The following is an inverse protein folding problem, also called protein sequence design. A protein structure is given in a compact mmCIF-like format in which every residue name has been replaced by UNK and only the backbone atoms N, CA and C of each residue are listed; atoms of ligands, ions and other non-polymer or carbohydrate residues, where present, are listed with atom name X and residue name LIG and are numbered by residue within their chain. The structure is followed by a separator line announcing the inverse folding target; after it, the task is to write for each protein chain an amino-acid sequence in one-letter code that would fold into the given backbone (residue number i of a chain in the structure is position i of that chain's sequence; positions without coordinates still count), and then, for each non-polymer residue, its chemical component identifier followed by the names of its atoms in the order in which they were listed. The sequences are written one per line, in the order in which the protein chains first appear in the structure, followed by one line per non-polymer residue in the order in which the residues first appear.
data_IF_902662990053
#
_entry.id   IF_902662990053
#
_cell.length_a   1.000
_cell.length_b   1.000
_cell.length_c   1.000
_cell.angle_alpha   90.00
_cell.angle_beta   90.00
_cell.angle_gamma   90.00
#
_symmetry.space_group_name_H-M   'P 1'
#
loop_
_entity.id
_entity.type
_entity.pdbx_description
1 polymer ?
#
# COMPACT_ATOMS: atom_id res chain seq x y z
N UNK A 1 -0.92 16.91 30.77
CA UNK A 1 0.42 16.60 30.26
C UNK A 1 0.03 17.51 29.09
N UNK A 2 1.86 18.74 29.06
CA UNK A 2 1.90 19.43 28.11
C UNK A 2 2.98 18.39 26.94
N UNK A 3 1.83 17.25 26.34
CA UNK A 3 2.31 16.60 25.21
C UNK A 3 2.01 17.29 23.92
N UNK A 4 3.11 17.31 22.97
CA UNK A 4 3.35 18.40 21.98
C UNK A 4 3.76 17.11 21.11
N UNK A 5 3.08 17.26 19.36
CA UNK A 5 3.51 16.12 18.42
C UNK A 5 4.79 16.21 18.12
N UNK A 6 5.87 17.12 18.62
CA UNK A 6 7.24 16.18 18.51
C UNK A 6 7.73 15.49 19.35
N UNK A 7 6.59 14.90 20.64
CA UNK A 7 7.37 14.00 21.48
C UNK A 7 6.78 12.96 21.06
N UNK A 8 5.52 12.64 20.75
CA UNK A 8 5.37 11.35 20.11
C UNK A 8 5.85 11.01 18.34
N UNK A 9 5.43 12.28 17.36
CA UNK A 9 6.28 11.84 16.64
C UNK A 9 7.77 11.19 16.24
N UNK A 10 7.88 10.30 16.65
CA UNK A 10 9.61 10.01 16.78
C UNK A 10 9.73 9.42 15.44
N UNK A 11 11.08 9.09 15.32
CA UNK A 11 11.28 7.85 14.13
C UNK A 11 10.63 6.55 14.33
N UNK A 12 10.82 5.70 15.40
CA UNK A 12 10.28 4.78 15.67
C UNK A 12 8.39 5.10 15.62
N UNK A 13 7.83 5.62 16.09
CA UNK A 13 6.47 6.34 15.80
C UNK A 13 6.39 6.30 14.22
N UNK A 14 6.99 6.61 13.27
CA UNK A 14 7.05 6.30 12.06
C UNK A 14 6.97 5.18 11.43
N UNK A 15 8.35 4.67 12.07
CA UNK A 15 8.54 2.71 12.09
C UNK A 15 7.16 2.24 12.59
N UNK A 16 6.50 2.46 13.29
CA UNK A 16 5.33 1.50 13.55
C UNK A 16 4.16 2.44 12.48
N UNK A 17 3.89 3.11 11.87
CA UNK A 17 3.54 3.62 11.19
C UNK A 17 3.31 2.91 9.99
N UNK A 18 4.04 2.82 9.26
CA UNK A 18 5.16 2.33 8.51
C UNK A 18 4.54 0.80 8.59
N UNK A 19 4.95 0.08 9.57
CA UNK A 19 4.64 -1.50 9.71
C UNK A 19 3.05 -2.04 9.56
N UNK A 20 2.31 -0.90 10.51
CA UNK A 20 1.12 -0.79 10.54
C UNK A 20 0.30 -0.80 9.69
N UNK A 21 0.66 -0.01 8.68
CA UNK A 21 -0.02 0.60 7.30
C UNK A 21 -0.13 -0.34 6.29
N UNK A 22 1.03 -1.03 6.37
CA UNK A 22 2.02 -2.62 5.61
C UNK A 22 0.50 -3.80 5.97
N UNK A 23 0.64 -3.69 7.48
CA UNK A 23 -0.35 -5.09 7.29
C UNK A 23 -1.63 -4.63 7.37
N UNK A 24 -2.16 -3.60 7.21
CA UNK A 24 -4.15 -2.89 6.70
C UNK A 24 -3.87 -3.12 5.42
N UNK A 25 -3.06 -3.33 4.52
CA UNK A 25 -2.72 -3.01 3.16
C UNK A 25 -3.22 -1.47 2.89
N UNK A 26 -3.02 -0.74 3.95
CA UNK A 26 -3.36 0.90 3.42
C UNK A 26 -2.64 1.20 2.26
N UNK A 27 -3.45 2.46 1.50
CA UNK A 27 -3.36 3.06 0.31
C UNK A 27 -2.28 3.50 -0.04
N UNK A 28 -1.90 3.45 -1.20
CA UNK A 28 -0.17 3.77 -1.72
C UNK A 28 0.11 5.53 -1.60
N UNK A 29 -1.35 6.35 -1.22
CA UNK A 29 -1.08 7.31 -0.62
C UNK A 29 -0.42 7.86 0.66
N UNK A 30 -0.64 6.95 1.92
CA UNK A 30 0.44 6.74 2.77
C UNK A 30 1.63 7.38 2.83
N UNK A 31 2.77 6.52 1.97
CA UNK A 31 4.22 7.06 1.92
C UNK A 31 4.62 8.67 2.29
N UNK A 32 3.87 9.15 0.63
CA UNK A 32 4.35 10.28 0.42
C UNK A 32 3.31 11.03 1.42
N UNK A 33 2.35 10.74 2.05
CA UNK A 33 1.83 11.99 3.02
C UNK A 33 2.87 11.47 4.47
N UNK A 34 3.03 10.39 5.16
CA UNK A 34 3.78 10.02 6.19
C UNK A 34 5.30 11.00 6.10
N UNK A 35 5.89 10.28 4.61
CA UNK A 35 7.08 11.14 4.72
C UNK A 35 7.32 12.89 4.38
N UNK A 36 5.77 13.43 4.42
CA UNK A 36 5.62 14.54 4.41
C UNK A 36 5.32 15.30 5.43
N UNK A 37 4.82 14.83 6.61
CA UNK A 37 4.34 14.82 8.05
C UNK A 37 6.25 14.81 8.24
N UNK A 38 6.63 13.49 8.59
CA UNK A 38 8.37 13.68 9.37
C UNK A 38 9.04 14.85 8.81
N UNK A 39 9.01 14.82 7.34
CA UNK A 39 9.66 16.35 7.46
C UNK A 39 9.91 17.57 7.72
N UNK A 40 8.49 17.69 8.32
CA UNK A 40 7.90 19.31 8.98
C UNK A 40 8.59 18.77 10.58
N UNK A 41 9.09 17.59 11.03
CA UNK A 41 9.76 17.61 12.22
C UNK A 41 11.01 16.95 11.74
N UNK A 42 11.90 17.74 11.00
CA UNK A 42 13.16 17.63 10.45
C UNK A 42 13.49 16.21 10.99
N UNK A 43 12.37 14.78 11.00
CA UNK A 43 12.57 13.62 10.67
C UNK A 43 13.08 12.96 9.20
N UNK A 44 14.21 12.13 9.01
CA UNK A 44 14.25 11.73 7.51
C UNK A 44 13.75 10.44 7.98
N UNK A 45 13.20 10.63 6.59
CA UNK A 45 11.66 9.15 6.43
C UNK A 45 11.88 9.18 4.60
N UNK A 46 12.30 7.93 4.47
CA UNK A 46 12.64 7.93 2.82
C UNK A 46 11.65 6.67 2.24
N UNK A 47 11.36 6.49 1.00
CA UNK A 47 11.04 5.08 0.82
C UNK A 47 11.56 3.73 1.03
N UNK A 48 13.31 4.58 0.82
CA UNK A 48 14.17 2.82 1.77
C UNK A 48 13.22 2.81 3.36
N UNK A 49 13.13 3.66 4.07
CA UNK A 49 12.45 2.80 5.39
C UNK A 49 10.92 2.20 4.76
N UNK A 50 10.62 2.56 4.13
CA UNK A 50 9.21 2.15 3.46
C UNK A 50 9.53 0.22 2.98
N UNK A 51 10.35 0.25 2.34
CA UNK A 51 11.25 -1.34 1.34
C UNK A 51 11.42 -1.94 3.10
N UNK A 52 12.23 -1.36 3.71
CA UNK A 52 12.82 -1.80 4.94
C UNK A 52 12.23 -2.56 6.24
N UNK A 53 11.04 -1.52 6.62
CA UNK A 53 10.38 -1.82 7.71
C UNK A 53 9.07 -2.37 7.18
N UNK A 54 8.27 -2.53 5.98
CA UNK A 54 7.27 -2.80 5.63
C UNK A 54 6.84 -3.89 4.05
N UNK A 55 8.00 -3.79 3.61
CA UNK A 55 8.21 -5.10 2.30
C UNK A 55 7.46 -6.47 2.79
N UNK A 56 8.01 -7.08 4.09
CA UNK A 56 8.09 -8.29 4.32
C UNK A 56 6.93 -8.45 5.36
N UNK A 57 6.11 -7.26 5.46
CA UNK A 57 5.20 -7.44 6.48
C UNK A 57 3.56 -8.12 6.05
N UNK A 58 3.15 -9.32 6.59
CA UNK A 58 2.18 -10.04 5.94
C UNK A 58 1.14 -9.18 5.80
N UNK A 59 -0.04 -9.54 5.11
CA UNK A 59 -1.31 -8.92 5.39
C UNK A 59 -2.39 -9.48 6.21
N UNK A 60 -2.50 -8.95 7.42
CA UNK A 60 -3.18 -9.11 8.19
C UNK A 60 -4.77 -8.94 8.13
N UNK A 61 -5.71 -7.44 7.48
CA UNK A 61 -6.61 -7.42 7.54
C UNK A 61 -7.66 -7.71 5.81
N UNK A 62 -9.05 -8.11 6.34
CA UNK A 62 -9.52 -8.49 5.48
C UNK A 62 -10.65 -7.43 4.87
N UNK A 63 -9.78 -6.14 4.11
CA UNK A 63 -10.35 -4.96 3.92
C UNK A 63 -10.40 -4.99 2.74
N UNK A 64 -11.39 -3.90 2.06
CA UNK A 64 -11.15 -3.50 0.98
C UNK A 64 -10.38 -2.73 0.12
N UNK A 65 -9.55 -2.25 -0.80
CA UNK A 65 -9.79 -3.07 -1.67
C UNK A 65 -8.92 -4.95 -1.75
N UNK A 66 -8.16 -5.00 -1.08
CA UNK A 66 -7.41 -6.24 -1.28
C UNK A 66 -8.23 -7.34 0.16
N UNK A 67 -9.28 -6.94 0.07
CA UNK A 67 -10.62 -8.03 0.95
C UNK A 67 -11.74 -7.91 0.66
N UNK A 68 -12.69 -8.41 1.65
CA UNK A 68 -13.88 -8.35 0.97
C UNK A 68 -14.97 -7.51 2.17
N UNK A 69 -13.93 -6.94 2.91
CA UNK A 69 -15.08 -6.10 4.57
C UNK A 69 -15.08 -4.85 4.31
N UNK A 70 -15.99 -4.01 4.55
CA UNK A 70 -15.71 -2.35 4.85
C UNK A 70 -14.89 -1.81 5.89
N UNK A 71 -15.04 -0.52 6.17
CA UNK A 71 -13.90 0.10 6.99
C UNK A 71 -14.85 0.33 8.56
N UNK A 72 -16.43 0.07 8.21
CA UNK A 72 -16.76 -0.39 9.31
C UNK A 72 -16.91 -1.75 10.47
N UNK A 73 -17.14 -2.59 9.64
CA UNK A 73 -16.99 -4.31 9.72
C UNK A 73 -15.09 -4.23 10.49
N UNK A 74 -14.04 -3.34 9.58
CA UNK A 74 -12.71 -3.56 10.66
C UNK A 74 -12.44 -2.48 11.91
N UNK A 75 -13.46 -1.71 11.54
CA UNK A 75 -13.63 -0.59 12.83
C UNK A 75 -14.36 -1.43 14.19
N UNK A 76 -15.45 -2.30 13.83
CA UNK A 76 -15.92 -3.55 14.76
C UNK A 76 -15.10 -4.29 15.44
N UNK A 77 -14.71 -5.22 14.60
CA UNK A 77 -13.30 -6.28 14.95
C UNK A 77 -12.17 -5.65 15.94
N UNK A 78 -12.04 -4.02 15.71
CA UNK A 78 -11.33 -3.62 17.19
C UNK A 78 -10.14 -2.84 16.18
N UNK A 79 -9.85 -2.70 15.11
CA UNK A 79 -9.23 -1.91 14.21
C UNK A 79 -7.89 -2.00 14.32
N UNK A 80 -7.36 -0.70 14.34
CA UNK A 80 -5.67 -0.46 14.11
C UNK A 80 -4.93 -0.96 15.73
N UNK A 81 -5.75 -0.98 16.34
CA UNK A 81 -5.04 -1.01 18.02
C UNK A 81 -5.18 -2.45 18.02
N UNK A 82 -5.83 -3.76 17.78
CA UNK A 82 -5.79 -5.29 17.66
C UNK A 82 -5.11 -5.09 16.56
N UNK A 83 -4.70 -4.55 15.34
CA UNK A 83 -3.91 -4.97 13.89
C UNK A 83 -2.24 -4.73 14.84
N UNK A 84 -2.03 -3.52 15.64
CA UNK A 84 -0.92 -3.03 16.39
C UNK A 84 -0.42 -4.26 17.44
N UNK A 85 -1.93 -5.21 18.05
CA UNK A 85 -1.59 -5.75 19.00
C UNK A 85 -1.14 -7.18 18.80
N UNK A 86 -1.29 -7.68 17.54
CA UNK A 86 -0.75 -8.97 17.03
C UNK A 86 0.87 -9.05 16.02
N UNK A 87 1.12 -7.13 15.69
CA UNK A 87 2.43 -6.91 15.09
C UNK A 87 3.32 -6.75 16.60
N UNK A 88 2.53 -6.46 17.67
CA UNK A 88 3.46 -6.31 19.11
C UNK A 88 4.09 -7.60 19.21
N UNK A 89 3.28 -8.90 19.55
CA UNK A 89 3.86 -10.09 19.55
C UNK A 89 4.78 -10.97 18.56
N UNK A 90 4.91 -10.12 17.95
CA UNK A 90 5.88 -10.78 16.81
C UNK A 90 7.09 -9.45 17.19
N UNK A 91 7.19 -8.55 18.04
CA UNK A 91 7.90 -7.65 17.63
C UNK A 91 8.41 -6.77 16.71
N UNK A 92 7.04 -6.49 15.93
CA UNK A 92 7.65 -5.87 14.88
C UNK A 92 7.32 -4.48 14.63
N UNK A 93 6.74 -3.78 15.81
CA UNK A 93 6.41 -2.79 16.23
C UNK A 93 7.22 -1.96 17.47
N UNK A 94 7.56 -1.17 17.46
CA UNK A 94 8.39 -0.67 18.92
C UNK A 94 7.25 -0.45 19.85
N UNK A 95 7.55 -0.94 21.00
CA UNK A 95 6.66 -1.12 22.24
C UNK A 95 7.04 0.33 23.23
N UNK A 96 7.89 0.55 23.07
CA UNK A 96 8.15 1.77 23.75
C UNK A 96 8.04 3.62 23.49
N UNK A 97 7.47 3.28 21.91
CA UNK A 97 7.22 4.53 21.78
C UNK A 97 5.89 5.18 22.64
N UNK A 98 6.46 6.53 22.99
CA UNK A 98 5.13 7.30 23.10
C UNK A 98 3.91 7.25 22.40
N UNK A 99 3.32 7.84 23.07
CA UNK A 99 1.60 7.87 22.53
C UNK A 99 0.83 9.03 22.61
N UNK A 100 -0.10 9.62 22.06
CA UNK A 100 -0.77 11.03 22.39
C UNK A 100 -1.66 10.79 23.93
N UNK A 101 -1.60 9.48 24.99
CA UNK A 101 -2.41 9.58 26.18
C UNK A 101 -1.40 9.79 27.02
N UNK A 102 -0.19 9.99 26.65
CA UNK A 102 1.61 9.93 27.58
C UNK A 102 1.35 8.72 28.35
N UNK A 103 1.24 7.98 27.35
CA UNK A 103 1.75 6.02 27.92
C UNK A 103 2.32 5.97 26.41
N UNK A 104 3.27 4.55 26.82
CA UNK A 104 3.64 3.98 25.63
C UNK A 104 2.65 3.15 24.57
N UNK A 105 3.31 2.40 23.67
CA UNK A 105 2.69 1.55 23.03
C UNK A 105 2.10 0.47 23.49
N UNK A 106 3.13 -0.33 24.22
CA UNK A 106 3.13 -1.30 25.24
C UNK A 106 1.72 -1.38 26.24
N UNK A 107 1.41 0.13 26.88
CA UNK A 107 0.91 0.07 27.64
C UNK A 107 -0.82 0.56 27.02
N UNK A 108 -1.01 1.11 26.28
CA UNK A 108 -1.80 1.32 25.29
C UNK A 108 -2.73 0.11 25.13
N UNK A 109 -1.84 -0.98 24.46
CA UNK A 109 -2.29 -2.18 24.01
C UNK A 109 -2.46 -3.14 25.52
N UNK A 110 -2.19 -3.20 26.58
CA UNK A 110 -1.72 -4.30 27.08
C UNK A 110 -3.29 -5.16 27.48
N UNK A 111 -4.40 -3.99 27.61
CA UNK A 111 -5.75 -4.48 27.84
C UNK A 111 -6.93 -4.87 26.48
N UNK A 112 -5.83 -4.83 25.28
CA UNK A 112 -6.63 -4.83 24.01
C UNK A 112 -7.01 -6.30 23.78
N UNK A 113 -8.07 -6.66 23.87
CA UNK A 113 -8.16 -8.24 23.31
C UNK A 113 -9.08 -8.56 21.92
N UNK A 114 -8.32 -9.28 21.10
CA UNK A 114 -8.68 -9.68 19.91
C UNK A 114 -9.67 -10.77 20.03
N UNK A 115 -10.91 -10.18 20.15
CA UNK A 115 -11.81 -11.67 19.46
C UNK A 115 -12.15 -12.40 18.35
N UNK A 116 -11.86 -13.29 17.71
CA UNK A 116 -11.96 -14.40 16.93
C UNK A 116 -12.94 -13.68 15.57
N UNK A 117 -12.65 -13.17 14.92
CA UNK A 117 -13.16 -13.02 13.65
C UNK A 117 -12.39 -13.38 12.11
N UNK A 118 -13.42 -12.67 11.00
CA UNK A 118 -12.86 -12.76 10.00
C UNK A 118 -12.25 -12.01 9.41
N UNK A 119 -11.89 -10.45 10.11
CA UNK A 119 -11.46 -9.77 9.58
C UNK A 119 -9.96 -9.26 9.76
N UNK A 120 -9.76 -10.07 11.51
CA UNK A 120 -8.37 -9.31 11.77
C UNK A 120 -7.84 -10.42 11.94
N UNK A 121 -6.96 -11.49 10.69
CA UNK A 121 -6.09 -12.39 10.97
C UNK A 121 -5.54 -12.35 11.90
N UNK A 122 -4.31 -13.51 12.43
CA UNK A 122 -3.62 -13.89 13.27
C UNK A 122 -2.89 -13.37 12.09
N UNK A 123 -1.51 -12.86 13.11
CA UNK A 123 0.23 -13.14 12.03
C UNK A 123 0.53 -14.31 11.66
N UNK A 124 0.57 -15.37 12.30
CA UNK A 124 0.63 -16.62 11.73
C UNK A 124 -0.50 -17.81 10.82
N UNK A 125 -1.00 -16.75 10.66
CA UNK A 125 -2.40 -17.54 9.47
C UNK A 125 -2.98 -15.95 8.70
N UNK A 126 -1.89 -15.24 8.26
CA UNK A 126 -2.35 -13.98 7.40
C UNK A 126 -2.95 -14.21 5.93
N UNK A 127 -3.74 -12.86 5.59
CA UNK A 127 -4.71 -13.45 4.36
C UNK A 127 -3.54 -13.45 3.40
N UNK A 128 -1.94 -12.93 3.03
CA UNK A 128 -1.23 -12.96 2.20
C UNK A 128 0.47 -12.44 2.63
N UNK A 129 1.21 -13.75 2.54
CA UNK A 129 2.32 -13.40 3.08
C UNK A 129 3.09 -12.21 2.30
N UNK A 130 4.52 -11.11 3.27
CA UNK A 130 4.93 -10.61 2.29
C UNK A 130 4.25 -9.47 1.36
N UNK A 131 2.90 -8.90 1.98
CA UNK A 131 2.02 -8.31 1.01
C UNK A 131 2.16 -6.77 1.45
N UNK A 132 3.25 -5.96 1.76
CA UNK A 132 3.27 -4.95 2.09
C UNK A 132 3.49 -3.91 0.82
N UNK A 133 4.36 -2.98 0.79
CA UNK A 133 5.08 -1.94 -0.14
C UNK A 133 6.29 -2.47 -0.84
N UNK A 134 6.22 -2.29 -1.88
CA UNK A 134 7.26 -2.75 -2.97
C UNK A 134 7.69 -1.57 -3.58
N UNK A 135 9.12 -1.28 -3.12
CA UNK A 135 10.06 -0.21 -4.00
C UNK A 135 10.32 -0.37 -5.10
N UNK A 136 9.96 0.14 -6.04
CA UNK A 136 10.28 -0.23 -7.26
C UNK A 136 12.04 0.71 -7.99
N UNK A 137 12.76 0.29 -8.51
CA UNK A 137 13.84 1.36 -9.03
C UNK A 137 13.84 0.76 -10.36
N UNK A 138 14.32 2.09 -11.25
CA UNK A 138 14.49 1.41 -12.73
C UNK A 138 15.58 3.14 -13.47
N UNK A 139 16.08 2.90 -14.70
CA UNK A 139 16.48 3.96 -15.25
C UNK A 139 15.64 4.63 -16.02
N UNK A 140 14.48 4.68 -15.76
CA UNK A 140 13.46 5.31 -16.19
C UNK A 140 12.67 6.09 -15.19
N UNK A 141 12.79 5.74 -13.60
CA UNK A 141 12.37 6.85 -12.67
C UNK A 141 13.36 6.61 -11.61
N UNK A 142 13.28 7.33 -10.62
CA UNK A 142 14.33 7.02 -9.59
C UNK A 142 13.76 5.52 -8.39
N UNK A 143 12.59 6.39 -8.20
CA UNK A 143 11.83 5.43 -7.14
C UNK A 143 10.34 5.51 -7.49
N UNK A 144 9.74 4.05 -7.16
CA UNK A 144 8.04 4.14 -7.38
C UNK A 144 8.06 3.50 -5.99
N UNK A 145 6.75 3.22 -5.77
CA UNK A 145 5.79 2.58 -4.94
C UNK A 145 5.06 1.61 -5.43
N UNK A 146 4.91 0.33 -4.96
CA UNK A 146 3.36 -0.70 -5.48
C UNK A 146 3.19 -1.19 -4.22
N UNK A 147 1.74 -1.58 -4.12
CA UNK A 147 0.97 -2.09 -3.27
C UNK A 147 0.57 -3.32 -3.50
N UNK A 148 1.82 -4.65 -2.92
CA UNK A 148 1.53 -6.18 -3.48
C UNK A 148 0.36 -6.12 -2.43
N UNK A 149 -0.63 -5.88 -1.38
CA UNK A 149 -1.89 -6.66 -1.43
C UNK A 149 -3.00 -6.55 -2.41
N UNK A 150 -2.82 -5.88 -3.29
CA UNK A 150 -3.79 -5.38 -4.05
C UNK A 150 -3.43 -6.71 -5.33
N UNK A 151 -2.47 -7.16 -5.99
CA UNK A 151 -2.12 -7.92 -6.87
C UNK A 151 -2.71 -9.36 -6.49
N UNK A 152 -3.25 -9.68 -7.85
CA UNK A 152 -4.11 -11.00 -7.65
C UNK A 152 -3.30 -12.04 -8.09
N UNK A 153 -3.53 -13.15 -7.78
CA UNK A 153 -3.44 -14.46 -8.82
C UNK A 153 -3.25 -14.74 -9.86
N UNK A 154 -4.33 -14.15 -10.47
CA UNK A 154 -4.79 -14.17 -11.61
C UNK A 154 -3.18 -13.45 -12.70
N UNK A 155 -3.20 -12.19 -12.45
CA UNK A 155 -1.99 -11.26 -12.51
C UNK A 155 -0.70 -11.71 -12.61
N UNK A 156 -0.23 -12.51 -11.51
CA UNK A 156 1.05 -13.02 -10.74
C UNK A 156 1.22 -14.93 -12.08
N UNK A 157 0.08 -15.07 -12.78
CA UNK A 157 0.19 -16.63 -13.32
C UNK A 157 0.20 -15.83 -14.75
N UNK A 158 -0.33 -14.52 -15.03
CA UNK A 158 -0.63 -14.18 -16.30
C UNK A 158 1.00 -13.30 -16.65
N UNK A 159 1.46 -12.50 -15.97
CA UNK A 159 2.73 -11.77 -15.97
C UNK A 159 3.85 -12.28 -15.04
N UNK A 160 3.45 -13.13 -14.43
CA UNK A 160 5.25 -13.41 -13.68
C UNK A 160 4.91 -14.42 -13.41
N UNK A 161 4.63 -15.45 -14.27
CA UNK A 161 5.31 -16.80 -14.00
C UNK A 161 6.02 -17.76 -14.94
N UNK A 162 6.43 -16.71 -15.77
CA UNK A 162 7.45 -17.20 -16.39
C UNK A 162 8.77 -18.15 -15.95
N UNK A 163 9.03 -18.84 -16.57
CA UNK A 163 9.77 -19.84 -15.77
C UNK A 163 11.53 -19.69 -15.50
N UNK A 164 11.78 -19.36 -16.44
CA UNK A 164 13.15 -18.61 -17.18
C UNK A 164 13.58 -17.45 -16.32
N UNK A 165 12.22 -16.24 -16.39
CA UNK A 165 12.46 -15.29 -16.22
C UNK A 165 11.42 -14.71 -14.93
N UNK A 166 11.21 -15.90 -13.86
CA UNK A 166 10.74 -14.98 -13.02
C UNK A 166 10.23 -13.87 -12.34
N UNK A 167 9.10 -13.60 -11.62
CA UNK A 167 8.74 -12.00 -11.65
C UNK A 167 9.20 -10.74 -12.39
N UNK A 168 9.54 -11.38 -14.01
CA UNK A 168 9.81 -10.44 -15.46
C UNK A 168 8.56 -10.61 -16.63
N UNK A 169 8.73 -9.58 -17.01
CA UNK A 169 7.67 -9.38 -18.13
C UNK A 169 7.79 -8.39 -18.93
N UNK A 170 7.72 -8.81 -20.44
CA UNK A 170 8.32 -7.59 -21.51
C UNK A 170 6.62 -6.94 -22.01
N UNK A 171 6.02 -5.81 -21.91
CA UNK A 171 4.85 -4.94 -22.19
C UNK A 171 5.46 -3.43 -23.26
N UNK A 172 4.04 -3.52 -24.46
CA UNK A 172 3.90 -2.15 -24.67
C UNK A 172 3.61 -1.35 -24.07
N UNK A 173 4.48 0.07 -24.29
CA UNK A 173 4.37 0.98 -23.32
C UNK A 173 2.73 2.03 -24.01
N UNK A 174 1.52 2.16 -23.77
CA UNK A 174 1.28 3.18 -23.99
C UNK A 174 0.85 4.65 -22.81
N UNK A 175 1.46 5.53 -23.62
CA UNK A 175 2.01 6.70 -22.55
C UNK A 175 0.32 7.86 -23.11
N UNK A 176 -0.16 8.03 -22.42
CA UNK A 176 -0.91 9.51 -22.09
C UNK A 176 0.18 10.97 -21.59
N UNK A 177 -0.60 12.07 -21.96
CA UNK A 177 0.00 12.87 -21.13
C UNK A 177 -0.97 13.55 -20.23
N UNK A 178 -0.72 13.37 -19.66
CA UNK A 178 -2.17 13.60 -18.33
C UNK A 178 -3.37 12.60 -18.48
N UNK A 179 -3.89 12.73 -17.32
CA UNK A 179 -5.40 12.09 -16.89
C UNK A 179 -6.74 12.50 -17.73
N UNK A 180 -6.72 13.53 -18.27
CA UNK A 180 -7.65 14.07 -19.19
C UNK A 180 -7.46 13.74 -20.79
N UNK A 181 -6.41 13.46 -21.31
CA UNK A 181 -5.41 12.58 -22.84
C UNK A 181 -6.37 11.08 -22.30
N UNK A 182 -5.23 10.63 -21.14
CA UNK A 182 -6.39 8.89 -20.92
C UNK A 182 -7.73 8.78 -20.87
N UNK A 183 -8.67 9.75 -20.27
CA UNK A 183 -9.88 9.58 -20.54
C UNK A 183 -10.19 9.40 -21.85
N UNK A 184 -9.69 10.39 -22.40
CA UNK A 184 -10.22 10.72 -23.92
C UNK A 184 -9.83 9.59 -24.87
N UNK A 185 -8.84 9.27 -24.66
CA UNK A 185 -7.71 8.11 -25.71
C UNK A 185 -8.05 6.79 -25.00
N UNK A 186 -8.38 6.33 -23.84
CA UNK A 186 -8.35 4.46 -23.51
C UNK A 186 -9.02 3.89 -24.73
N UNK A 187 -10.23 4.34 -24.84
CA UNK A 187 -11.28 3.67 -25.18
C UNK A 187 -10.42 4.00 -27.59
N UNK A 188 -9.64 4.85 -27.58
CA UNK A 188 -9.30 5.07 -28.89
C UNK A 188 -9.15 3.49 -29.57
N UNK A 189 -9.47 3.05 -30.87
CA UNK A 189 -8.93 1.18 -31.14
C UNK A 189 -7.90 1.59 -31.69
N UNK A 190 -6.99 2.87 -32.55
CA UNK A 190 -5.93 3.09 -33.18
C UNK A 190 -5.24 2.91 -31.83
N UNK A 191 -4.84 2.69 -30.95
CA UNK A 191 -4.05 2.44 -29.80
C UNK A 191 -3.46 1.00 -29.34
N UNK A 192 -4.63 0.08 -30.44
CA UNK A 192 -4.42 -1.22 -29.99
C UNK A 192 -3.88 -1.56 -29.01
N UNK A 193 -4.73 -1.33 -28.10
CA UNK A 193 -4.02 -1.20 -26.54
C UNK A 193 -4.73 -2.96 -26.67
N UNK A 194 -3.69 -3.56 -26.20
CA UNK A 194 -4.03 -5.47 -25.57
C UNK A 194 -3.65 -5.89 -24.15
N UNK A 195 -3.25 -6.97 -24.08
CA UNK A 195 -3.36 -7.60 -22.54
C UNK A 195 -1.67 -7.34 -22.51
N UNK A 196 -1.15 -6.92 -23.61
CA UNK A 196 0.40 -6.92 -23.41
C UNK A 196 1.10 -5.47 -23.53
N UNK A 197 0.07 -4.58 -22.85
CA UNK A 197 0.43 -3.30 -23.01
C UNK A 197 0.30 -2.99 -21.49
N UNK A 198 1.16 -2.06 -21.01
CA UNK A 198 1.30 -1.05 -19.94
C UNK A 198 0.68 0.15 -19.92
N UNK A 199 -0.20 0.63 -19.42
CA UNK A 199 -0.67 1.90 -19.25
C UNK A 199 0.44 2.76 -18.41
N UNK A 200 0.93 3.79 -18.87
CA UNK A 200 1.37 5.24 -18.50
C UNK A 200 0.95 6.09 -18.57
N UNK A 201 0.98 7.27 -17.71
CA UNK A 201 0.27 8.79 -17.52
C UNK A 201 1.45 9.54 -16.94
N UNK A 202 2.26 10.60 -17.49
CA UNK A 202 2.87 11.31 -17.84
C UNK A 202 2.12 12.73 -16.93
N UNK A 203 3.16 13.09 -15.84
CA UNK A 203 2.78 14.13 -14.92
C UNK A 203 1.70 14.06 -14.26
N UNK A 204 1.66 12.76 -13.42
CA UNK A 204 0.88 12.31 -12.11
C UNK A 204 1.57 11.93 -11.19
N UNK A 205 1.18 12.03 -9.79
CA UNK A 205 1.88 11.88 -8.66
C UNK A 205 1.88 13.23 -7.99
N UNK A 206 2.64 12.92 -6.96
CA UNK A 206 2.42 14.07 -5.76
C UNK A 206 2.80 15.57 -6.15
N UNK A 207 3.42 15.40 -7.26
CA UNK A 207 4.30 16.95 -7.48
C UNK A 207 3.51 16.51 -8.50
N UNK A 208 3.27 16.58 -9.99
CA UNK A 208 2.55 16.25 -11.00
C UNK A 208 1.21 16.95 -11.52
N UNK A 209 0.22 16.30 -10.38
CA UNK A 209 -0.95 16.73 -10.07
C UNK A 209 -1.05 16.65 -8.92
N UNK A 210 -2.47 17.54 -8.68
CA UNK A 210 -2.84 18.08 -6.72
C UNK A 210 -3.64 16.64 -6.52
N UNK A 211 -3.27 16.44 -5.52
CA UNK A 211 -3.43 14.85 -4.93
C UNK A 211 -2.58 14.05 -5.21
N UNK A 212 -2.98 12.68 -5.20
CA UNK A 212 -1.91 11.68 -5.54
C UNK A 212 -2.40 10.91 -6.46
N UNK A 213 -1.64 9.47 -6.82
CA UNK A 213 -2.25 8.50 -8.20
C UNK A 213 -3.63 7.82 -7.95
N UNK A 214 -4.31 8.20 -6.38
CA UNK A 214 -5.73 7.74 -6.82
C UNK A 214 -6.93 8.60 -7.37
N UNK A 215 -6.17 9.81 -7.87
CA UNK A 215 -7.10 10.79 -8.87
C UNK A 215 -7.58 10.24 -10.06
N UNK A 216 -6.20 9.21 -10.67
CA UNK A 216 -6.53 9.14 -11.50
C UNK A 216 -7.06 7.59 -12.21
N UNK A 217 -7.08 7.07 -11.22
CA UNK A 217 -7.68 5.18 -11.18
C UNK A 217 -7.82 4.70 -12.68
N UNK A 218 -6.53 4.49 -13.31
CA UNK A 218 -6.42 3.96 -14.40
C UNK A 218 -7.31 2.51 -14.70
N UNK A 219 -8.45 2.43 -16.11
CA UNK A 219 -9.10 0.90 -16.06
C UNK A 219 -8.46 0.51 -17.60
N UNK A 220 -8.56 -0.83 -17.74
CA UNK A 220 -8.55 -1.41 -19.13
C UNK A 220 -9.43 -0.50 -20.03
N UNK A 221 -8.92 -0.51 -21.45
CA UNK A 221 -10.23 -0.13 -22.31
C UNK A 221 -11.56 -1.35 -21.90
N UNK A 222 -12.59 -0.80 -22.48
CA UNK A 222 -13.92 -1.61 -22.80
C UNK A 222 -14.04 -2.28 -23.41
N UNK A 223 -13.10 -2.65 -24.42
CA UNK A 223 -13.12 -4.06 -24.89
C UNK A 223 -12.37 -5.01 -24.26
N UNK A 224 -11.25 -5.06 -23.40
CA UNK A 224 -11.37 -5.96 -22.76
C UNK A 224 -11.43 -5.93 -21.24
N UNK A 225 -12.15 -4.85 -20.74
CA UNK A 225 -13.14 -5.25 -19.54
C UNK A 225 -14.41 -6.55 -20.00
N UNK A 226 -14.99 -6.21 -21.34
CA UNK A 226 -15.63 -7.23 -21.76
C UNK A 226 -15.18 -8.74 -21.85
N UNK A 227 -14.14 -8.77 -21.94
CA UNK A 227 -13.40 -9.87 -22.16
C UNK A 227 -12.77 -10.41 -20.80
N UNK A 228 -13.39 -10.13 -19.68
CA UNK A 228 -12.95 -10.34 -18.24
C UNK A 228 -11.25 -9.49 -17.48
N UNK A 229 -10.78 -8.87 -18.54
CA UNK A 229 -9.56 -8.61 -18.30
C UNK A 229 -9.45 -6.98 -17.74
N UNK A 230 -9.55 -7.23 -16.22
CA UNK A 230 -9.54 -6.22 -15.54
C UNK A 230 -8.64 -5.66 -14.96
N UNK A 231 -7.24 -5.89 -15.01
CA UNK A 231 -6.21 -5.51 -15.19
C UNK A 231 -5.44 -5.50 -15.65
N UNK A 232 -4.52 -4.76 -15.90
CA UNK A 232 -2.95 -4.12 -17.08
C UNK A 232 -1.88 -4.51 -16.40
N UNK A 233 -0.85 -4.75 -16.44
CA UNK A 233 0.97 -3.93 -15.98
C UNK A 233 0.69 -2.66 -15.63
#
# INVERSE_FOLDING_TARGET
KDIKPSDIMTREAFQNAIVTASAIGASTNAPPHIIAIAKHLNIKLTLDDWEKWGEEIPLLVNLQPAGDHLGEGFFQAGGVPVVMKELSKQNKINNGAMTVTGKTVADNLANIKKTENEIIKNYEAPMKDKAGFLVLRSNFFDTAIMKMSVVSEEFKKRYLSDSEHPMQFTARAIVFDGPEHYHNEINNPELNIDENCVLIIRGCGPIGYPGSAEVVNMQPPDHLLKKGISALP
#
